data_IF_066549925848
#
_entry.id   IF_066549925848
#
_cell.length_a   1.000
_cell.length_b   1.000
_cell.length_c   1.000
_cell.angle_alpha   90.00
_cell.angle_beta   90.00
_cell.angle_gamma   90.00
#
_symmetry.space_group_name_H-M   'P 1'
#
loop_
_entity.id
_entity.type
_entity.pdbx_description
1 polymer ?
#
# COMPACT_ATOMS: atom_id res chain seq x y z
N UNK A 1 1.18 6.68 -28.00
CA UNK A 1 0.37 6.58 -27.14
C UNK A 1 1.00 7.98 -26.29
N UNK A 2 -0.30 9.14 -26.25
CA UNK A 2 -0.10 9.95 -25.67
C UNK A 2 -0.20 9.98 -24.48
N UNK A 3 1.10 10.87 -23.69
CA UNK A 3 0.85 11.06 -22.48
C UNK A 3 -0.09 12.11 -21.82
N UNK A 4 -0.74 12.78 -22.45
CA UNK A 4 -1.53 13.75 -22.35
C UNK A 4 -2.75 13.24 -20.97
N UNK A 5 -3.54 14.10 -20.23
CA UNK A 5 -4.20 13.39 -19.78
C UNK A 5 -5.98 13.02 -20.37
N UNK A 6 -5.69 14.45 -21.37
CA UNK A 6 -7.36 14.67 -21.96
C UNK A 6 -6.59 15.01 -23.41
N UNK A 7 -7.68 14.73 -23.66
CA UNK A 7 -7.69 14.67 -25.24
C UNK A 7 -8.92 15.83 -25.75
N UNK A 8 -8.82 16.59 -26.87
CA UNK A 8 -10.68 17.26 -27.43
C UNK A 8 -10.57 16.59 -28.71
N UNK A 9 -11.76 16.35 -28.79
CA UNK A 9 -12.48 15.94 -29.95
C UNK A 9 -13.01 16.75 -30.89
N UNK A 10 -13.18 15.84 -32.23
CA UNK A 10 -13.48 16.93 -33.46
C UNK A 10 -14.27 17.89 -32.84
N UNK A 11 -15.41 18.26 -32.26
CA UNK A 11 -16.01 18.95 -32.08
C UNK A 11 -15.59 19.54 -31.01
N UNK A 12 -14.93 19.95 -30.52
CA UNK A 12 -14.25 20.84 -29.29
C UNK A 12 -14.68 20.06 -27.67
N UNK A 13 -14.93 19.11 -27.37
CA UNK A 13 -15.57 18.40 -26.06
C UNK A 13 -14.03 17.74 -25.83
N UNK A 14 -13.76 17.76 -24.17
CA UNK A 14 -12.57 17.32 -23.88
C UNK A 14 -13.04 16.54 -22.83
N UNK A 15 -11.77 14.99 -23.14
CA UNK A 15 -12.45 13.87 -23.22
C UNK A 15 -10.82 13.06 -22.22
N UNK A 16 -11.16 12.37 -20.94
CA UNK A 16 -9.96 11.82 -20.40
C UNK A 16 -9.70 10.47 -21.78
N UNK A 17 -8.47 10.63 -21.65
CA UNK A 17 -7.74 10.11 -22.27
C UNK A 17 -7.15 8.25 -21.47
N UNK A 18 -6.96 6.96 -21.90
CA UNK A 18 -7.41 5.94 -21.42
C UNK A 18 -6.34 6.35 -20.26
N UNK A 19 -5.19 7.05 -20.70
CA UNK A 19 -4.12 6.87 -19.43
C UNK A 19 -4.44 7.84 -18.41
N UNK A 20 -4.86 9.35 -18.44
CA UNK A 20 -5.73 10.03 -18.07
C UNK A 20 -6.93 9.27 -16.84
N UNK A 21 -7.73 8.54 -17.70
CA UNK A 21 -8.35 7.52 -16.85
C UNK A 21 -7.85 6.88 -15.29
N UNK A 22 -6.28 6.32 -16.14
CA UNK A 22 -6.19 4.99 -15.51
C UNK A 22 -5.60 5.65 -13.94
N UNK A 23 -4.90 7.32 -14.31
CA UNK A 23 -4.35 8.25 -13.36
C UNK A 23 -5.66 8.62 -12.61
N UNK A 24 -6.55 8.49 -13.00
CA UNK A 24 -7.67 9.21 -12.31
C UNK A 24 -8.17 8.22 -10.66
N UNK A 25 -8.27 6.88 -11.61
CA UNK A 25 -8.52 5.52 -10.77
C UNK A 25 -6.96 5.05 -9.67
N UNK A 26 -6.08 5.50 -10.70
CA UNK A 26 -5.13 5.04 -9.09
C UNK A 26 -4.96 6.60 -8.20
N UNK A 27 -5.06 7.66 -8.55
CA UNK A 27 -5.56 8.68 -7.27
C UNK A 27 -6.83 8.42 -6.65
N UNK A 28 -7.62 7.74 -7.01
CA UNK A 28 -8.95 7.78 -6.37
C UNK A 28 -9.02 6.42 -5.47
N UNK A 29 -8.09 5.63 -5.66
CA UNK A 29 -7.63 4.35 -5.15
C UNK A 29 -7.17 4.31 -3.65
N UNK A 30 -5.90 5.77 -4.03
CA UNK A 30 -5.07 6.48 -3.16
C UNK A 30 -6.07 7.08 -2.22
N UNK A 31 -7.10 7.44 -2.43
CA UNK A 31 -7.77 8.40 -1.31
C UNK A 31 -8.78 7.49 -0.73
N UNK A 32 -8.63 6.45 -0.65
CA UNK A 32 -9.95 5.63 0.21
C UNK A 32 -9.68 5.24 1.09
N UNK A 33 -8.21 5.10 1.80
CA UNK A 33 -7.92 4.91 3.06
C UNK A 33 -8.00 2.76 2.93
N UNK A 34 -7.14 2.52 3.97
CA UNK A 34 -7.12 1.22 4.60
C UNK A 34 -8.25 0.80 5.40
N UNK A 35 -8.83 -0.51 5.20
CA UNK A 35 -9.68 -1.19 5.60
C UNK A 35 -8.71 -2.34 6.77
N UNK A 36 -8.73 -1.64 7.63
CA UNK A 36 -8.56 -2.53 8.90
C UNK A 36 -9.33 -3.99 9.17
N UNK A 37 -8.36 -5.14 9.29
CA UNK A 37 -8.35 -5.99 9.45
C UNK A 37 -7.90 -6.37 11.41
N UNK A 38 -8.13 -7.51 11.59
CA UNK A 38 -8.25 -7.95 13.20
C UNK A 38 -6.47 -8.01 13.95
N UNK A 39 -6.34 -9.23 12.92
CA UNK A 39 -4.85 -9.49 13.52
C UNK A 39 -4.18 -10.73 12.46
N UNK A 40 -3.10 -10.55 12.46
CA UNK A 40 -1.90 -12.34 12.14
C UNK A 40 -3.07 -13.98 13.13
N UNK A 41 -3.03 -12.82 13.96
CA UNK A 41 -3.35 -14.05 15.63
C UNK A 41 -4.78 -14.69 15.43
N UNK A 42 -5.29 -14.17 15.27
CA UNK A 42 -7.16 -14.56 14.71
C UNK A 42 -6.93 -14.90 13.79
N UNK A 43 -6.04 -14.90 12.81
CA UNK A 43 -6.39 -15.39 11.21
C UNK A 43 -7.29 -14.39 10.11
N UNK A 44 -6.85 -14.29 9.01
CA UNK A 44 -7.80 -13.40 8.01
C UNK A 44 -8.38 -13.76 6.95
N UNK A 45 -8.64 -13.43 5.67
CA UNK A 45 -8.89 -13.46 4.17
C UNK A 45 -8.52 -12.15 3.62
N UNK A 46 -7.88 -11.40 3.09
CA UNK A 46 -7.89 -10.02 2.45
C UNK A 46 -8.05 -10.76 1.15
N UNK A 47 -9.50 -9.77 0.56
CA UNK A 47 -9.70 -10.11 -0.84
C UNK A 47 -9.50 -8.58 -1.70
N UNK A 48 -9.09 -7.83 -1.07
CA UNK A 48 -9.26 -6.43 -1.51
C UNK A 48 -7.79 -5.87 -1.23
N UNK A 49 -6.62 -5.39 -2.34
CA UNK A 49 -5.64 -4.39 -2.09
C UNK A 49 -5.48 -3.64 -0.73
N UNK A 50 -6.84 -2.81 -0.45
CA UNK A 50 -6.53 -2.02 0.56
C UNK A 50 -7.07 -2.24 2.33
N UNK A 51 -6.77 -3.79 2.20
CA UNK A 51 -7.36 -4.35 3.43
C UNK A 51 -6.05 -4.52 4.28
N UNK A 52 -5.93 -3.89 4.99
CA UNK A 52 -4.30 -4.53 5.74
C UNK A 52 -4.68 -5.18 7.47
N UNK A 53 -3.40 -6.27 7.40
CA UNK A 53 -3.82 -7.29 8.83
C UNK A 53 -2.86 -6.05 9.97
N UNK A 54 -3.12 -6.30 11.39
CA UNK A 54 -2.43 -5.98 12.38
C UNK A 54 -1.53 -6.80 12.51
N UNK A 55 -0.27 -6.97 13.19
CA UNK A 55 0.63 -7.86 14.06
C UNK A 55 0.72 -7.36 15.64
N UNK A 56 -0.69 -7.66 16.29
CA UNK A 56 -0.80 -7.42 17.44
C UNK A 56 0.36 -7.30 18.52
N UNK A 57 0.35 -6.40 19.43
CA UNK A 57 1.25 -6.83 20.71
C UNK A 57 0.45 -7.60 21.51
N UNK A 58 1.31 -8.53 22.06
CA UNK A 58 2.24 -8.25 22.48
C UNK A 58 3.50 -9.12 22.11
N UNK A 59 3.11 -10.50 20.76
CA UNK A 59 3.40 -11.12 20.46
C UNK A 59 4.10 -10.60 18.90
N UNK A 60 4.13 -9.25 18.28
CA UNK A 60 3.88 -8.38 17.12
C UNK A 60 4.42 -7.26 17.78
N UNK A 61 4.73 -6.02 16.45
CA UNK A 61 4.85 -4.74 16.49
C UNK A 61 4.01 -3.41 17.21
N UNK A 62 2.80 -4.26 16.63
CA UNK A 62 1.28 -3.04 17.13
C UNK A 62 0.78 -2.38 15.49
N UNK A 63 1.81 -2.92 14.52
CA UNK A 63 1.62 -2.25 13.46
C UNK A 63 0.96 -2.54 12.31
N UNK A 64 0.31 -1.97 11.17
CA UNK A 64 -0.63 -2.94 10.14
C UNK A 64 0.48 -3.08 8.87
N UNK A 65 -0.04 -4.41 8.51
CA UNK A 65 0.97 -4.75 7.21
C UNK A 65 -0.53 -4.81 6.26
N UNK A 66 0.30 -4.64 4.68
CA UNK A 66 -0.49 -4.48 3.56
C UNK A 66 -0.02 -5.70 2.56
N UNK A 67 -0.87 -6.70 1.73
CA UNK A 67 -0.30 -7.63 0.99
C UNK A 67 0.05 -6.89 -0.35
N UNK A 68 1.27 -7.21 -0.51
CA UNK A 68 1.25 -6.72 -1.98
C UNK A 68 1.93 -7.79 -3.22
N UNK A 69 1.16 -9.15 -2.98
CA UNK A 69 0.96 -10.22 -3.58
C UNK A 69 -0.33 -10.30 -4.06
N UNK A 70 -0.59 -11.42 -5.05
CA UNK A 70 -1.84 -12.18 -5.72
C UNK A 70 -2.98 -12.44 -4.45
N UNK A 71 -4.32 -11.78 -5.04
CA UNK A 71 -5.39 -12.27 -3.90
C UNK A 71 -6.36 -13.31 -4.48
N UNK A 72 -7.28 -13.81 -3.68
CA UNK A 72 -7.22 -13.63 -1.75
C UNK A 72 -6.35 -13.96 -1.38
N UNK A 73 -5.39 -13.60 -0.47
CA UNK A 73 -4.52 -14.04 0.39
C UNK A 73 -5.56 -14.61 2.41
N UNK A 74 -5.55 -15.87 2.24
CA UNK A 74 -5.50 -16.33 3.56
C UNK A 74 -4.21 -16.50 4.39
N UNK A 75 -4.42 -15.88 5.48
CA UNK A 75 -3.65 -15.89 6.43
C UNK A 75 -4.69 -16.95 7.97
N UNK A 76 -3.79 -17.86 8.45
CA UNK A 76 -3.95 -19.12 9.17
C UNK A 76 -4.18 -18.13 10.62
N UNK A 77 -5.16 -18.56 11.25
CA UNK A 77 -4.75 -18.19 12.83
C UNK A 77 -3.49 -18.26 13.54
N UNK A 78 -2.96 -17.50 14.40
CA UNK A 78 -2.03 -17.90 15.46
C UNK A 78 -0.43 -17.42 14.50
N UNK A 79 -0.70 -17.12 13.22
CA UNK A 79 0.68 -16.59 12.11
C UNK A 79 1.22 -15.38 12.15
N UNK A 80 1.96 -15.09 11.54
CA UNK A 80 3.30 -13.64 11.77
C UNK A 80 3.38 -13.54 10.09
N UNK A 81 3.68 -12.30 9.90
CA UNK A 81 4.09 -11.52 9.02
C UNK A 81 5.20 -12.83 7.98
N UNK A 82 6.18 -12.94 8.54
CA UNK A 82 7.14 -14.01 8.35
C UNK A 82 6.55 -15.44 7.64
N UNK A 83 5.41 -16.03 8.55
CA UNK A 83 5.30 -17.08 8.23
C UNK A 83 3.96 -17.28 7.17
N UNK A 84 3.97 -16.46 6.85
CA UNK A 84 2.74 -16.13 5.95
C UNK A 84 3.12 -15.83 4.37
N UNK A 85 4.40 -15.28 4.45
CA UNK A 85 5.05 -14.86 3.18
C UNK A 85 6.25 -13.84 3.30
N UNK A 86 6.37 -13.36 4.19
CA UNK A 86 7.92 -12.61 4.60
C UNK A 86 7.52 -11.45 4.18
N UNK A 87 8.30 -10.79 4.73
CA UNK A 87 8.55 -9.10 4.46
C UNK A 87 9.23 -8.56 3.05
N UNK A 88 8.76 -7.92 2.26
CA UNK A 88 9.26 -7.32 1.57
C UNK A 88 8.48 -7.03 0.05
N UNK A 89 9.20 -6.44 -1.25
CA UNK A 89 8.02 -6.36 -2.24
C UNK A 89 7.53 -7.80 -2.59
N UNK A 90 6.01 -7.85 -3.00
CA UNK A 90 5.59 -8.54 -3.35
C UNK A 90 4.65 -9.62 -2.46
N UNK A 91 5.30 -9.42 -1.00
CA UNK A 91 5.12 -9.86 0.40
C UNK A 91 4.61 -8.68 1.24
N UNK A 92 4.02 -8.92 2.54
CA UNK A 92 3.77 -7.96 3.58
C UNK A 92 4.66 -6.94 3.33
N UNK A 93 3.86 -6.05 3.42
CA UNK A 93 4.48 -4.28 3.71
C UNK A 93 4.02 -3.85 4.69
N UNK A 94 5.08 -3.06 5.83
CA UNK A 94 4.47 -2.24 7.20
C UNK A 94 3.81 -1.03 6.16
N UNK A 95 2.83 -0.30 6.65
CA UNK A 95 1.77 0.47 6.73
C UNK A 95 2.53 2.10 7.23
N UNK A 96 3.07 1.46 8.83
CA UNK A 96 3.53 2.80 9.34
C UNK A 96 4.98 2.93 9.69
N UNK A 97 5.33 1.70 9.66
CA UNK A 97 7.17 2.03 9.91
C UNK A 97 7.63 2.42 8.04
N UNK A 98 7.29 1.54 6.84
CA UNK A 98 7.89 1.82 5.90
C UNK A 98 7.97 3.11 5.33
N UNK A 99 7.00 4.10 5.74
CA UNK A 99 7.06 4.97 5.63
C UNK A 99 7.94 6.24 6.58
N UNK A 100 7.82 5.94 7.89
CA UNK A 100 8.38 6.41 8.55
C UNK A 100 10.21 6.29 7.84
N UNK A 101 10.34 5.16 7.84
CA UNK A 101 12.05 4.65 7.39
C UNK A 101 12.71 5.39 6.19
N UNK A 102 11.59 5.14 5.43
CA UNK A 102 11.49 5.83 3.79
C UNK A 102 12.35 7.58 3.81
N UNK A 103 11.14 8.04 5.11
CA UNK A 103 11.54 9.25 5.28
C UNK A 103 12.90 9.89 5.81
N UNK A 104 13.01 8.73 6.75
CA UNK A 104 14.34 9.07 7.57
C UNK A 104 15.64 8.53 7.01
N UNK A 105 15.25 7.80 6.00
CA UNK A 105 16.54 7.41 5.02
C UNK A 105 16.86 8.35 3.93
N UNK A 106 15.65 8.90 4.09
CA UNK A 106 15.78 10.52 2.69
C UNK A 106 16.54 11.70 3.59
N UNK A 107 16.58 11.90 5.06
CA UNK A 107 16.89 13.03 5.70
C UNK A 107 18.36 12.22 6.10
N UNK A 108 19.25 11.34 5.78
CA UNK A 108 20.24 11.02 6.16
C UNK A 108 21.73 11.31 5.26
N UNK A 109 21.10 11.93 3.92
CA UNK A 109 21.76 12.20 2.83
C UNK A 109 22.33 13.58 2.64
N UNK A 110 22.30 14.20 3.70
CA UNK A 110 23.21 15.35 3.92
C UNK A 110 22.23 16.79 3.93
N UNK A 111 22.07 16.55 5.53
CA UNK A 111 22.52 18.29 6.02
C UNK A 111 21.87 18.36 7.48
N UNK A 112 23.16 17.34 8.09
CA UNK A 112 22.99 17.43 9.52
C UNK A 112 24.73 17.38 10.09
N UNK A 113 25.25 19.09 9.32
CA UNK A 113 26.35 19.48 10.14
C UNK A 113 26.89 20.49 10.18
N UNK A 114 25.63 21.65 10.91
CA UNK A 114 26.42 23.06 11.27
C UNK A 114 26.21 23.44 12.66
N UNK A 115 26.76 23.07 13.53
CA UNK A 115 27.18 24.07 14.82
C UNK A 115 28.38 24.74 14.57
#
# INVERSE_FOLDING_TARGET
TSREQKYIDRFGGEHYTIEGMRQIAQQAISAFGYITMDSFQNGATLTLPNQVLRWKLPDGDGEYYRWDGAFPKVVPAASTPDSTGGIGAGKWLSVGDASLRANLNNYGDGNGDAL
#
